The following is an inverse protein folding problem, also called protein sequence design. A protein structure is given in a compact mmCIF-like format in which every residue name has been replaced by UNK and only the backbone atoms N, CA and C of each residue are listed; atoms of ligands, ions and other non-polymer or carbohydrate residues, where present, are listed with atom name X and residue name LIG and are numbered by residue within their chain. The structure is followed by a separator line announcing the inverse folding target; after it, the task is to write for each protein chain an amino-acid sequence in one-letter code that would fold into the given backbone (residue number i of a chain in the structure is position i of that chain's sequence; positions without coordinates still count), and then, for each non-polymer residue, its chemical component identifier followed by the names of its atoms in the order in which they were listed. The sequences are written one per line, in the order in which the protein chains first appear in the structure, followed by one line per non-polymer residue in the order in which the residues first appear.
data_IF_883961807530
#
_entry.id   IF_883961807530
#
_cell.length_a   1.000
_cell.length_b   1.000
_cell.length_c   1.000
_cell.angle_alpha   90.00
_cell.angle_beta   90.00
_cell.angle_gamma   90.00
#
_symmetry.space_group_name_H-M   'P 1'
#
loop_
_entity.id
_entity.type
_entity.pdbx_description
1 polymer ?
#
# COMPACT_ATOMS: atom_id res chain seq x y z
N UNK A 1 0.99 -24.58 11.79
CA UNK A 1 -0.13 -24.56 11.60
C UNK A 1 -0.45 -23.19 12.99
N UNK A 2 -1.13 -22.02 12.50
CA UNK A 2 -1.61 -21.01 13.27
C UNK A 2 -2.28 -21.64 14.38
N UNK A 3 -2.05 -21.30 15.67
CA UNK A 3 -2.74 -21.42 17.31
C UNK A 3 -3.69 -20.08 17.12
N UNK A 4 -4.72 -20.42 18.33
CA UNK A 4 -5.89 -19.51 18.60
C UNK A 4 -5.11 -17.89 19.17
N UNK A 5 -3.95 -17.92 19.66
CA UNK A 5 -2.88 -16.93 19.93
C UNK A 5 -2.44 -16.12 18.62
N UNK A 6 -2.02 -17.05 18.32
CA UNK A 6 -1.17 -16.51 17.05
C UNK A 6 -2.36 -15.45 15.84
N UNK A 7 -3.86 -16.43 16.01
CA UNK A 7 -4.76 -15.82 15.27
C UNK A 7 -5.34 -14.74 15.59
N UNK A 8 -5.43 -14.41 17.17
CA UNK A 8 -5.94 -13.36 18.05
C UNK A 8 -5.00 -12.23 17.92
N UNK A 9 -4.00 -12.38 17.57
CA UNK A 9 -2.66 -11.59 17.46
C UNK A 9 -2.62 -10.93 16.09
N UNK A 10 -2.89 -11.35 14.96
CA UNK A 10 -2.95 -10.89 13.77
C UNK A 10 -3.94 -10.03 13.56
N UNK A 11 -5.35 -10.65 13.86
CA UNK A 11 -6.47 -9.87 13.86
C UNK A 11 -6.26 -8.27 14.79
N UNK A 12 -5.42 -8.48 16.09
CA UNK A 12 -5.17 -7.12 16.81
C UNK A 12 -4.43 -6.23 15.77
N UNK A 13 -3.04 -7.00 15.43
CA UNK A 13 -1.94 -5.90 14.70
C UNK A 13 -3.09 -5.39 13.38
N UNK A 14 -3.61 -6.49 12.63
CA UNK A 14 -4.49 -5.78 11.24
C UNK A 14 -5.42 -4.57 11.84
N UNK A 15 -5.83 -4.24 13.01
CA UNK A 15 -6.85 -3.49 13.44
C UNK A 15 -5.94 -1.96 14.16
N UNK A 16 -3.93 -2.32 14.14
CA UNK A 16 -3.82 -1.02 14.15
C UNK A 16 -3.35 -0.92 15.61
N UNK A 17 -3.37 -1.80 16.76
CA UNK A 17 -3.00 -2.15 17.92
C UNK A 17 -1.25 -2.32 18.25
N UNK A 18 -1.22 -1.43 19.04
CA UNK A 18 0.60 -1.79 19.53
C UNK A 18 0.51 -3.09 19.53
N UNK A 19 2.12 -3.74 19.18
CA UNK A 19 2.31 -4.28 19.53
C UNK A 19 2.54 -4.97 21.07
N UNK A 20 2.71 -4.12 21.72
CA UNK A 20 2.98 -3.99 23.24
C UNK A 20 1.84 -3.87 24.20
N UNK A 21 0.52 -3.74 23.04
CA UNK A 21 -1.01 -4.12 23.82
C UNK A 21 -1.67 -5.44 23.20
N UNK A 22 -0.74 -6.01 21.76
CA UNK A 22 -0.97 -7.32 21.20
C UNK A 22 -0.95 -8.53 22.43
N UNK A 23 0.28 -8.28 22.64
CA UNK A 23 1.25 -8.85 23.67
C UNK A 23 0.04 -9.04 24.74
N UNK A 24 -0.13 -8.61 25.49
CA UNK A 24 -1.21 -8.29 26.81
C UNK A 24 -2.59 -8.90 26.63
N UNK A 25 -2.98 -8.50 25.36
CA UNK A 25 -4.12 -8.81 24.90
C UNK A 25 -4.58 -10.33 24.81
N UNK A 26 -3.03 -11.12 24.28
CA UNK A 26 -3.17 -12.31 23.92
C UNK A 26 -2.69 -12.88 24.80
N UNK A 27 -1.98 -12.72 26.04
CA UNK A 27 -0.99 -13.22 26.97
C UNK A 27 0.26 -13.84 26.90
N UNK A 28 1.07 -12.75 26.22
CA UNK A 28 2.38 -13.32 25.93
C UNK A 28 3.43 -12.36 25.84
N UNK A 29 4.82 -12.88 26.04
CA UNK A 29 5.45 -11.59 26.05
C UNK A 29 5.82 -11.02 24.96
N UNK A 30 6.54 -9.48 24.68
CA UNK A 30 6.50 -8.86 23.69
C UNK A 30 7.59 -9.46 22.27
N UNK A 31 8.20 -9.69 23.28
CA UNK A 31 9.34 -11.33 22.10
C UNK A 31 8.76 -11.86 21.56
N UNK A 32 7.95 -12.30 22.28
CA UNK A 32 7.11 -13.96 21.08
C UNK A 32 6.31 -13.33 20.33
N UNK A 33 5.66 -12.04 20.33
CA UNK A 33 4.88 -11.72 19.07
C UNK A 33 6.23 -11.01 17.79
N UNK A 34 7.66 -10.51 18.05
CA UNK A 34 8.04 -10.21 17.56
C UNK A 34 8.59 -11.20 16.62
N UNK A 35 8.77 -12.16 17.92
CA UNK A 35 9.58 -13.79 16.75
C UNK A 35 8.73 -15.02 16.10
N UNK A 36 7.07 -13.94 16.14
CA UNK A 36 6.05 -14.62 15.10
C UNK A 36 6.02 -13.83 13.79
N UNK A 37 6.34 -12.37 13.93
CA UNK A 37 6.51 -12.02 12.44
C UNK A 37 8.12 -12.29 11.63
N UNK A 38 8.72 -12.77 12.42
CA UNK A 38 9.60 -13.48 11.47
C UNK A 38 9.56 -15.03 11.14
N UNK A 39 8.46 -15.57 12.27
CA UNK A 39 7.60 -16.81 11.51
C UNK A 39 7.02 -16.91 9.89
N UNK A 40 7.59 -17.89 8.84
CA UNK A 40 6.94 -17.42 7.76
C UNK A 40 5.78 -17.22 7.38
N UNK A 41 4.68 -18.92 8.43
CA UNK A 41 3.54 -19.31 7.97
C UNK A 41 2.63 -17.70 8.62
N UNK A 42 3.15 -17.43 9.89
CA UNK A 42 2.39 -15.98 10.93
C UNK A 42 2.46 -14.82 10.17
N UNK A 43 3.48 -14.66 9.26
CA UNK A 43 3.74 -13.48 7.97
C UNK A 43 2.57 -14.03 6.71
N UNK A 44 3.04 -14.99 6.34
CA UNK A 44 2.27 -15.23 5.05
C UNK A 44 0.67 -15.00 5.22
N UNK A 45 0.12 -15.37 6.23
CA UNK A 45 -1.38 -14.96 6.97
C UNK A 45 -1.79 -13.86 7.34
N UNK A 46 -0.71 -13.45 7.81
CA UNK A 46 -0.61 -11.70 8.35
C UNK A 46 -1.32 -10.64 7.01
N UNK A 47 -0.06 -10.84 6.09
CA UNK A 47 -0.13 -10.26 5.18
C UNK A 47 -1.44 -10.83 3.89
N UNK A 48 -2.09 -12.23 3.97
CA UNK A 48 -2.78 -12.87 3.02
C UNK A 48 -4.12 -11.90 3.27
N UNK A 49 -4.34 -11.87 5.30
CA UNK A 49 -5.36 -10.92 5.73
C UNK A 49 -5.49 -9.19 5.58
N UNK A 50 -4.45 -8.74 5.75
CA UNK A 50 -4.40 -7.21 4.88
C UNK A 50 -4.41 -7.58 3.33
N UNK A 51 -4.66 -8.17 2.31
CA UNK A 51 -4.52 -7.91 0.92
C UNK A 51 -5.79 -7.91 1.17
N UNK A 52 -6.70 -9.06 1.80
CA UNK A 52 -8.04 -9.15 1.84
C UNK A 52 -9.04 -7.97 2.16
N UNK A 53 -8.45 -7.53 3.57
CA UNK A 53 -9.03 -5.79 3.99
C UNK A 53 -8.87 -4.91 2.71
N UNK A 54 -7.82 -4.93 2.12
CA UNK A 54 -7.92 -4.28 1.23
C UNK A 54 -7.87 -3.82 -0.26
N UNK A 55 -8.47 -5.11 -0.38
CA UNK A 55 -9.82 -6.00 -1.54
C UNK A 55 -11.06 -5.59 -1.19
N UNK A 56 -11.38 -5.87 -0.07
CA UNK A 56 -12.92 -5.71 0.54
C UNK A 56 -12.78 -4.26 0.35
N UNK A 57 -11.79 -3.14 1.18
CA UNK A 57 -12.08 -1.63 1.07
C UNK A 57 -11.88 -0.87 -0.30
N UNK A 58 -11.41 -1.54 -1.34
CA UNK A 58 -11.90 -1.11 -3.06
C UNK A 58 -12.15 -1.85 -3.80
N UNK A 59 -13.52 -2.69 -3.46
CA UNK A 59 -14.76 -3.09 -3.64
C UNK A 59 -15.53 -2.18 -3.46
N UNK A 60 -15.96 -2.14 -1.91
CA UNK A 60 -16.61 -0.71 -1.54
C UNK A 60 -16.20 0.51 -1.99
N UNK A 61 -15.34 1.31 -2.70
CA UNK A 61 -15.28 2.64 -3.16
C UNK A 61 -15.56 2.28 -4.30
N UNK A 62 -15.26 1.41 -4.68
CA UNK A 62 -15.98 0.80 -6.43
C UNK A 62 -17.06 0.91 -6.89
N UNK A 63 -18.00 -0.02 -5.54
CA UNK A 63 -19.33 0.69 -5.32
C UNK A 63 -19.97 1.76 -5.37
N UNK A 64 -19.33 2.17 -4.80
CA UNK A 64 -19.55 3.94 -4.53
C UNK A 64 -19.28 4.66 -5.27
N UNK A 65 -18.76 4.44 -6.32
CA UNK A 65 -18.06 5.39 -7.17
C UNK A 65 -18.59 6.30 -8.37
N UNK A 66 -20.18 5.61 -8.30
CA UNK A 66 -21.07 6.73 -9.27
C UNK A 66 -21.13 7.67 -7.71
N UNK A 67 -21.53 7.55 -6.39
CA UNK A 67 -21.97 8.51 -5.41
C UNK A 67 -20.82 9.70 -5.40
N UNK A 68 -19.61 9.40 -5.21
CA UNK A 68 -18.17 10.20 -5.57
C UNK A 68 -18.29 11.24 -6.76
N UNK A 69 -18.55 10.73 -7.49
CA UNK A 69 -18.80 11.64 -9.27
C UNK A 69 -19.82 12.30 -9.15
N UNK A 70 -21.08 12.09 -8.11
CA UNK A 70 -22.39 12.89 -8.63
C UNK A 70 -22.08 13.70 -7.37
N UNK A 71 -21.58 13.73 -6.05
CA UNK A 71 -20.58 15.04 -5.22
C UNK A 71 -19.96 15.87 -5.43
N UNK A 72 -18.50 15.44 -6.54
CA UNK A 72 -17.68 15.87 -7.38
C UNK A 72 -18.37 16.87 -8.16
N UNK A 73 -19.28 16.60 -8.99
CA UNK A 73 -19.96 17.26 -10.05
C UNK A 73 -21.12 18.15 -9.38
N UNK A 74 -21.81 17.91 -8.00
CA UNK A 74 -22.36 19.27 -7.53
C UNK A 74 -21.59 19.92 -6.81
N UNK A 75 -19.85 20.14 -6.47
CA UNK A 75 -19.36 20.87 -6.04
C UNK A 75 -18.94 21.59 -7.39
N UNK A 76 -18.58 20.89 -8.50
CA UNK A 76 -18.42 22.00 -9.40
C UNK A 76 -19.01 22.72 -10.17
N UNK A 77 -20.77 22.06 -9.74
CA UNK A 77 -21.69 23.24 -10.50
C UNK A 77 -22.35 24.27 -9.21
N UNK A 78 -22.20 23.27 -7.96
CA UNK A 78 -22.86 24.49 -6.48
C UNK A 78 -22.06 24.95 -5.55
N UNK A 79 -20.69 24.87 -5.83
CA UNK A 79 -19.83 24.91 -4.77
C UNK A 79 -19.84 26.62 -4.26
N UNK A 80 -19.47 26.81 -3.45
CA UNK A 80 -19.35 28.22 -3.09
C UNK A 80 -18.12 29.41 -3.40
N UNK A 81 -17.29 27.85 -3.18
CA UNK A 81 -15.98 28.93 -3.74
C UNK A 81 -15.84 28.38 -4.86
N UNK A 82 -15.25 29.29 -5.73
CA UNK A 82 -14.61 29.64 -6.92
C UNK A 82 -13.84 28.56 -7.13
N UNK A 83 -12.49 28.84 -6.16
CA UNK A 83 -11.73 27.29 -6.39
C UNK A 83 -12.11 26.35 -6.23
N UNK A 84 -12.96 25.55 -4.81
CA UNK A 84 -12.80 24.31 -5.05
C UNK A 84 -13.95 23.96 -6.49
N UNK A 85 -14.49 24.73 -7.50
CA UNK A 85 -15.43 24.28 -8.48
C UNK A 85 -14.34 24.42 -9.65
N UNK A 86 -13.30 24.86 -10.00
CA UNK A 86 -12.11 25.28 -10.86
C UNK A 86 -11.32 23.68 -10.92
N UNK A 87 -10.89 23.41 -9.21
CA UNK A 87 -10.17 22.19 -9.52
C UNK A 87 -11.10 20.95 -9.40
N UNK A 88 -12.51 20.97 -9.01
CA UNK A 88 -13.30 19.77 -9.42
C UNK A 88 -13.52 20.06 -10.86
N UNK A 89 -14.16 20.73 -11.75
CA UNK A 89 -14.23 20.93 -12.88
C UNK A 89 -13.17 20.53 -13.72
N UNK A 90 -11.85 20.87 -13.55
CA UNK A 90 -10.01 20.71 -14.01
C UNK A 90 -10.18 19.29 -14.02
N UNK A 91 -10.67 18.23 -12.67
CA UNK A 91 -10.14 17.22 -12.22
C UNK A 91 -11.71 16.14 -13.28
N UNK A 92 -12.65 16.79 -13.04
CA UNK A 92 -13.21 15.88 -14.33
C UNK A 92 -12.93 16.00 -15.85
N UNK A 93 -12.36 17.25 -15.70
CA UNK A 93 -12.40 17.02 -17.24
C UNK A 93 -10.94 16.47 -17.97
N UNK A 94 -10.06 16.40 -16.80
CA UNK A 94 -8.28 15.96 -17.18
C UNK A 94 -8.96 14.63 -16.71
N UNK A 95 -9.84 13.88 -16.22
CA UNK A 95 -9.99 12.39 -16.08
C UNK A 95 -10.21 12.00 -17.84
N UNK A 96 -10.90 12.97 -18.62
CA UNK A 96 -11.81 12.27 -19.90
C UNK A 96 -11.01 12.91 -20.47
N UNK A 97 -10.16 14.04 -21.09
CA UNK A 97 -9.07 14.46 -22.02
C UNK A 97 -7.80 14.00 -21.68
N UNK A 98 -6.99 13.40 -20.64
CA UNK A 98 -6.10 13.69 -20.20
C UNK A 98 -5.35 14.87 -19.33
N UNK A 99 -4.45 14.79 -19.03
CA UNK A 99 -3.59 15.77 -18.59
C UNK A 99 -3.13 16.60 -19.68
N UNK A 100 -3.03 18.16 -19.75
CA UNK A 100 -1.85 18.14 -20.94
C UNK A 100 -0.47 18.61 -20.01
N UNK A 101 -0.08 17.33 -20.42
CA UNK A 101 1.10 17.28 -19.36
C UNK A 101 2.44 17.88 -20.46
N UNK A 102 3.33 18.95 -20.21
CA UNK A 102 4.01 19.16 -21.31
C UNK A 102 5.77 18.41 -20.43
N UNK A 103 5.47 16.71 -20.17
CA UNK A 103 6.24 16.08 -19.42
C UNK A 103 5.97 14.44 -20.44
N UNK A 104 6.89 14.48 -21.40
CA UNK A 104 6.93 12.68 -21.74
C UNK A 104 7.65 12.05 -20.36
N UNK A 105 6.82 11.14 -20.19
CA UNK A 105 7.05 10.64 -19.09
C UNK A 105 8.10 8.83 -19.94
N UNK A 106 9.32 8.93 -20.27
CA UNK A 106 9.54 6.93 -20.70
C UNK A 106 9.21 6.80 -19.80
N UNK A 107 7.87 5.58 -19.92
CA UNK A 107 8.20 4.26 -19.25
C UNK A 107 8.89 3.23 -20.21
N UNK A 108 9.62 3.58 -18.84
CA UNK A 108 10.82 2.18 -18.95
C UNK A 108 9.94 1.28 -17.95
N UNK A 109 9.65 0.31 -18.83
CA UNK A 109 9.40 -1.21 -19.08
C UNK A 109 10.34 -1.85 -17.88
N UNK A 110 10.41 -1.70 -16.89
CA UNK A 110 10.92 -2.50 -15.98
C UNK A 110 11.61 -4.27 -16.87
N UNK A 111 12.05 -4.29 -17.74
CA UNK A 111 12.69 -5.83 -17.90
C UNK A 111 13.38 -5.87 -16.73
N UNK A 112 13.22 -7.15 -15.93
CA UNK A 112 13.25 -7.92 -14.54
C UNK A 112 14.74 -8.92 -15.17
N UNK A 113 15.84 -8.37 -14.34
CA UNK A 113 17.17 -8.53 -14.08
C UNK A 113 17.69 -8.21 -13.27
N UNK A 114 17.16 -8.40 -12.09
CA UNK A 114 17.93 -8.03 -11.00
C UNK A 114 19.61 -8.82 -10.89
N UNK A 115 20.46 -7.58 -11.36
CA UNK A 115 21.85 -7.19 -11.40
C UNK A 115 22.38 -7.62 -9.51
N UNK A 116 22.45 -8.26 -8.89
CA UNK A 116 22.83 -8.77 -7.45
C UNK A 116 24.32 -7.29 -7.53
N UNK A 117 24.55 -6.48 -6.78
CA UNK A 117 25.18 -5.35 -6.10
C UNK A 117 26.54 -6.24 -6.06
N UNK A 118 26.29 -7.18 -5.74
CA UNK A 118 27.98 -7.80 -5.30
C UNK A 118 28.88 -8.62 -6.25
N UNK A 119 28.45 -8.33 -7.62
CA UNK A 119 29.30 -8.88 -9.17
C UNK A 119 29.84 -7.87 -9.17
N UNK A 120 29.74 -6.04 -8.91
CA UNK A 120 30.54 -4.82 -9.21
C UNK A 120 31.87 -4.51 -8.53
N UNK A 121 32.04 -5.25 -7.02
CA UNK A 121 32.69 -5.03 -6.14
C UNK A 121 34.31 -6.03 -6.45
N UNK A 122 33.38 -7.30 -7.26
CA UNK A 122 34.87 -8.21 -7.43
C UNK A 122 35.34 -7.62 -9.00
N UNK A 123 34.91 -6.79 -9.57
CA UNK A 123 35.59 -6.62 -10.68
C UNK A 123 36.72 -5.45 -10.42
N UNK A 124 36.51 -4.49 -9.81
CA UNK A 124 37.54 -3.17 -9.32
C UNK A 124 38.86 -4.15 -8.59
N UNK A 125 38.53 -4.98 -7.91
CA UNK A 125 39.35 -5.67 -7.55
C UNK A 125 40.92 -6.79 -8.31
N UNK A 126 40.73 -7.17 -8.97
CA UNK A 126 41.44 -7.69 -10.55
C UNK A 126 42.43 -6.37 -11.64
N UNK A 127 41.62 -5.25 -11.26
CA UNK A 127 42.46 -4.29 -11.98
C UNK A 127 43.80 -3.24 -11.18
N UNK A 128 43.61 -3.38 -9.74
CA UNK A 128 44.43 -2.88 -8.97
C UNK A 128 45.69 -3.84 -8.61
N UNK A 129 45.75 -4.79 -9.37
CA UNK A 129 46.92 -6.58 -9.14
C UNK A 129 47.45 -6.55 -10.56
N UNK A 130 47.39 -5.44 -11.33
CA UNK A 130 48.89 -6.07 -12.39
C UNK A 130 49.19 -4.95 -12.26
#
# INVERSE_FOLDING_TARGET
MLDERKEKAITLILSGEAITDVAKLVGVYRSTIYNWLEDEEFKAELDRRRQEIVKQGNALILAELKTYVMELRKMAVKGKSERNRLDALQYLIDRVLGKTTTKVEQIVTEDKDKVNDDILENEFKEVDNE
#
